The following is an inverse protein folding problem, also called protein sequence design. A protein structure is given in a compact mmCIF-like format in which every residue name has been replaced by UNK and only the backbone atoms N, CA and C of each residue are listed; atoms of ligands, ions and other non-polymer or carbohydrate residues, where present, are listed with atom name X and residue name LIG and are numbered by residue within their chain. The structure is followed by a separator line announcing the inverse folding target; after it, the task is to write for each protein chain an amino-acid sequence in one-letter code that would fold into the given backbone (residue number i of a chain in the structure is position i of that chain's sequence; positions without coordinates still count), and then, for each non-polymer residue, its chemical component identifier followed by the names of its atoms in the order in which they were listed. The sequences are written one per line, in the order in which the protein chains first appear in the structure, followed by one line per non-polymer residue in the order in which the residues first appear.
data_IF_633789674589
#
_entry.id   IF_633789674589
#
_cell.length_a   1.000
_cell.length_b   1.000
_cell.length_c   1.000
_cell.angle_alpha   90.00
_cell.angle_beta   90.00
_cell.angle_gamma   90.00
#
_symmetry.space_group_name_H-M   'P 1'
#
loop_
_entity.id
_entity.type
_entity.pdbx_description
1 polymer ?
#
# COMPACT_ATOMS: atom_id res chain seq x y z
N UNK A 1 2.37 -6.70 -26.58
CA UNK A 1 1.62 -5.73 -24.98
C UNK A 1 2.58 -4.85 -25.19
N UNK A 2 2.89 -4.04 -25.62
CA UNK A 2 3.52 -3.01 -25.60
C UNK A 2 3.80 -2.68 -24.16
N UNK A 3 4.96 -2.63 -23.28
CA UNK A 3 5.03 -2.09 -21.90
C UNK A 3 5.60 -0.86 -22.15
N UNK A 4 4.18 -0.26 -21.73
CA UNK A 4 4.69 1.30 -21.22
C UNK A 4 5.51 1.75 -20.41
N UNK A 5 6.63 2.06 -21.01
CA UNK A 5 7.76 2.76 -20.01
C UNK A 5 7.21 3.54 -19.22
N UNK A 6 7.08 3.49 -17.95
CA UNK A 6 6.38 4.90 -16.99
C UNK A 6 7.74 5.47 -16.96
N UNK A 7 7.12 6.66 -17.70
CA UNK A 7 8.38 8.09 -17.56
C UNK A 7 8.16 8.78 -16.35
N UNK A 8 9.32 8.48 -14.96
CA UNK A 8 9.24 8.68 -14.03
C UNK A 8 9.71 10.32 -13.67
N UNK A 9 10.33 10.63 -15.16
CA UNK A 9 10.45 12.35 -15.09
C UNK A 9 8.79 12.94 -15.36
N UNK A 10 7.76 12.56 -15.59
CA UNK A 10 6.58 13.25 -15.71
C UNK A 10 6.10 12.74 -14.43
N UNK A 11 6.21 12.79 -13.56
CA UNK A 11 5.42 12.19 -12.45
C UNK A 11 5.35 13.75 -11.94
N UNK A 12 3.76 14.43 -10.91
CA UNK A 12 3.69 15.81 -10.48
C UNK A 12 4.84 16.06 -9.82
N UNK A 13 5.46 16.85 -9.89
CA UNK A 13 6.37 17.48 -9.01
C UNK A 13 5.96 18.02 -7.59
N UNK A 14 4.69 18.00 -8.04
CA UNK A 14 3.62 18.75 -6.40
C UNK A 14 2.68 18.51 -6.36
N UNK A 15 2.00 18.01 -5.09
CA UNK A 15 0.80 17.29 -5.05
C UNK A 15 -0.50 17.76 -4.37
N UNK A 16 -1.32 18.75 -4.56
CA UNK A 16 -2.48 19.38 -3.66
C UNK A 16 -2.38 19.01 -2.58
N UNK A 17 -2.89 19.40 -1.84
CA UNK A 17 -3.09 18.80 0.14
C UNK A 17 -2.31 17.86 0.62
N UNK A 18 -0.30 17.57 -0.23
CA UNK A 18 0.32 16.95 0.82
C UNK A 18 1.39 18.11 1.54
N UNK A 19 2.37 17.48 2.11
CA UNK A 19 3.36 17.79 2.38
C UNK A 19 4.39 17.15 2.06
N UNK A 20 5.20 17.87 0.99
CA UNK A 20 6.64 17.20 0.72
C UNK A 20 7.62 17.19 2.10
N UNK A 21 7.57 15.81 2.04
CA UNK A 21 8.97 15.84 3.17
C UNK A 21 10.60 15.56 2.58
N UNK A 22 10.48 14.98 1.00
CA UNK A 22 12.01 15.28 0.52
C UNK A 22 12.18 15.14 -1.09
N UNK A 23 13.29 15.38 -1.93
CA UNK A 23 12.96 16.21 -2.98
C UNK A 23 13.38 14.80 -4.17
N UNK A 24 14.56 14.15 -3.57
CA UNK A 24 15.44 13.71 -4.26
C UNK A 24 15.30 12.16 -3.28
N UNK A 25 14.89 10.88 -3.24
CA UNK A 25 13.35 10.81 -3.56
C UNK A 25 12.52 11.79 -3.66
N UNK A 26 11.27 12.27 -3.87
CA UNK A 26 10.02 12.44 -4.20
C UNK A 26 9.71 12.10 -2.49
N UNK A 27 9.45 12.54 -1.72
CA UNK A 27 8.28 12.02 -0.65
C UNK A 27 7.32 13.16 -0.41
N UNK A 28 5.85 12.72 -0.22
CA UNK A 28 4.96 13.56 -0.31
C UNK A 28 3.97 12.73 0.92
N UNK A 29 3.96 13.52 2.31
CA UNK A 29 3.02 13.09 3.40
C UNK A 29 1.26 13.81 2.94
N UNK A 30 0.24 12.77 3.62
CA UNK A 30 -1.42 13.12 3.62
C UNK A 30 -1.64 12.66 4.39
N UNK A 31 -2.01 13.54 5.53
CA UNK A 31 -2.49 13.09 6.20
C UNK A 31 -3.82 13.49 6.46
N UNK A 32 -4.58 12.35 7.59
CA UNK A 32 -6.18 12.48 6.75
C UNK A 32 -6.73 12.20 5.42
N UNK A 33 -6.14 11.17 4.27
CA UNK A 33 -6.44 10.41 3.51
C UNK A 33 -7.79 9.55 3.44
N UNK A 34 -7.86 9.32 4.68
CA UNK A 34 -8.96 8.38 4.40
C UNK A 34 -9.87 8.43 6.21
N UNK A 35 -11.12 9.12 6.01
CA UNK A 35 -12.13 8.93 7.16
C UNK A 35 -11.76 7.93 8.05
N UNK A 36 -12.04 7.76 9.67
CA UNK A 36 -12.19 6.78 10.47
C UNK A 36 -13.59 5.75 10.32
N UNK A 37 -14.59 6.32 9.47
CA UNK A 37 -14.83 5.03 8.77
C UNK A 37 -14.62 4.20 8.07
N UNK A 38 -13.89 4.82 7.09
CA UNK A 38 -13.41 3.97 5.83
C UNK A 38 -12.63 3.19 6.30
N UNK A 39 -11.63 3.40 7.43
CA UNK A 39 -10.19 3.00 7.90
C UNK A 39 -10.99 1.61 8.74
N UNK A 40 -12.39 1.99 9.68
CA UNK A 40 -12.75 1.05 10.50
C UNK A 40 -13.43 -0.25 9.49
N UNK A 41 -13.71 -0.01 8.66
CA UNK A 41 -14.19 -0.64 7.42
C UNK A 41 -13.41 -1.62 6.70
N UNK A 42 -12.35 -0.87 6.36
CA UNK A 42 -11.09 -2.05 6.04
C UNK A 42 -10.39 -2.80 7.33
N UNK A 43 -10.76 -2.28 8.20
CA UNK A 43 -9.85 -3.49 9.15
C UNK A 43 -10.91 -4.40 9.39
N UNK A 44 -12.23 -4.15 9.24
CA UNK A 44 -13.03 -5.16 9.69
C UNK A 44 -13.78 -6.15 8.46
N UNK A 45 -12.87 -5.67 7.60
CA UNK A 45 -13.03 -6.67 6.06
C UNK A 45 -11.86 -7.40 6.26
N UNK A 46 -10.53 -6.92 6.50
CA UNK A 46 -9.57 -8.11 6.55
C UNK A 46 -9.44 -8.25 7.53
N UNK A 47 -9.62 -8.26 9.46
CA UNK A 47 -9.05 -8.69 10.02
C UNK A 47 -9.05 -10.15 10.36
N UNK A 48 -10.31 -10.92 10.07
CA UNK A 48 -10.35 -12.38 10.05
C UNK A 48 -9.67 -13.27 8.89
N UNK A 49 -9.07 -12.31 7.81
CA UNK A 49 -8.16 -12.69 6.74
C UNK A 49 -7.23 -12.63 7.11
N UNK A 50 -6.23 -12.12 7.59
CA UNK A 50 -4.95 -11.54 8.29
C UNK A 50 -4.39 -13.11 8.53
N UNK A 51 -2.31 -13.01 7.95
CA UNK A 51 -1.98 -14.57 7.79
C UNK A 51 -0.87 -13.62 7.68
N UNK A 52 0.22 -14.48 8.58
CA UNK A 52 1.92 -14.22 8.14
C UNK A 52 2.62 -13.82 7.02
N UNK A 53 3.20 -12.65 6.92
CA UNK A 53 3.28 -12.14 5.83
C UNK A 53 4.65 -12.66 5.37
N UNK A 54 4.75 -13.82 4.01
CA UNK A 54 5.49 -14.25 3.33
C UNK A 54 6.40 -13.36 2.92
N UNK A 55 7.68 -13.36 2.68
CA UNK A 55 8.89 -12.85 2.04
C UNK A 55 9.13 -13.49 1.03
N UNK A 56 9.84 -13.10 -0.02
CA UNK A 56 10.42 -13.82 -1.45
C UNK A 56 11.27 -14.31 -1.27
N UNK A 57 11.37 -15.49 -1.47
CA UNK A 57 12.39 -16.75 -1.79
C UNK A 57 12.46 -17.22 -3.13
N UNK A 58 13.50 -17.89 -3.34
CA UNK A 58 14.15 -18.41 -4.79
C UNK A 58 12.94 -18.91 -5.44
N UNK A 59 11.90 -19.85 -4.91
CA UNK A 59 10.88 -20.20 -6.08
C UNK A 59 9.75 -19.81 -5.32
N UNK A 60 9.17 -19.79 -4.27
CA UNK A 60 8.10 -19.36 -3.32
C UNK A 60 8.47 -18.62 -1.67
N UNK A 61 7.05 -17.78 -1.56
CA UNK A 61 7.42 -17.05 -0.56
C UNK A 61 7.63 -18.15 0.71
N UNK A 62 8.59 -17.53 2.02
CA UNK A 62 8.48 -18.15 2.95
C UNK A 62 8.27 -17.24 4.37
N UNK A 63 7.44 -17.91 5.37
CA UNK A 63 7.69 -16.75 7.16
C UNK A 63 8.98 -16.42 6.85
N UNK A 64 9.46 -15.41 7.48
CA UNK A 64 10.96 -14.99 8.06
C UNK A 64 10.74 -14.99 9.60
N UNK A 65 11.37 -15.80 10.13
CA UNK A 65 11.40 -15.67 12.19
C UNK A 65 11.90 -14.09 12.24
N UNK A 66 12.09 -13.46 11.46
CA UNK A 66 12.68 -11.76 11.64
C UNK A 66 11.63 -11.03 11.08
N UNK A 67 10.52 -10.99 11.23
CA UNK A 67 9.01 -10.46 10.85
C UNK A 67 8.26 -10.92 11.26
N UNK A 68 7.36 -9.78 11.52
CA UNK A 68 5.99 -10.15 12.43
C UNK A 68 4.82 -9.86 11.93
N UNK A 69 4.80 -8.86 10.70
CA UNK A 69 3.82 -8.38 10.35
C UNK A 69 3.33 -9.71 9.30
N UNK A 70 1.54 -9.13 9.23
CA UNK A 70 0.74 -10.33 8.83
C UNK A 70 0.04 -9.43 7.46
N UNK A 71 -0.46 -9.66 6.66
CA UNK A 71 -1.03 -9.41 5.79
C UNK A 71 -2.47 -10.30 4.80
N UNK A 72 -3.49 -9.45 4.12
CA UNK A 72 -4.20 -10.00 3.80
C UNK A 72 -4.63 -9.12 2.19
N UNK A 73 -4.87 -10.00 1.55
CA UNK A 73 -5.32 -9.19 -0.20
C UNK A 73 -7.12 -9.02 -0.18
N UNK A 74 -7.16 -8.26 -0.09
CA UNK A 74 -8.77 -7.61 -0.24
C UNK A 74 -9.60 -7.56 -1.77
N UNK A 75 -10.50 -7.80 -1.75
CA UNK A 75 -11.15 -8.04 -3.48
C UNK A 75 -11.04 -6.30 -3.84
N UNK A 76 -10.87 -5.81 -4.78
CA UNK A 76 -10.77 -4.27 -5.03
C UNK A 76 -12.08 -3.96 -5.35
N UNK A 77 -13.34 -4.91 -5.61
CA UNK A 77 -14.78 -4.60 -5.69
C UNK A 77 -15.62 -4.85 -4.18
N UNK A 78 -15.37 -5.03 -3.11
CA UNK A 78 -15.56 -5.46 -1.99
C UNK A 78 -15.91 -4.02 -1.27
N UNK A 79 -16.75 -3.21 -1.58
CA UNK A 79 -17.04 -2.10 -0.93
C UNK A 79 -17.00 -1.62 0.29
N UNK A 80 -16.03 -1.05 0.94
CA UNK A 80 -16.12 -1.32 2.52
C UNK A 80 -17.13 0.04 3.18
N UNK A 81 -18.49 0.24 1.91
CA UNK A 81 -19.79 1.38 2.04
C UNK A 81 -20.53 0.99 0.96
#
# INVERSE_FOLDING_TARGET
MSDSVVDLQALPLEYPGGVRLHESPTVWLFENFASQEELAALRDAAWEQLKPAEVSGDKVGYISSGRSGSNCWLAHNQSPL
#
